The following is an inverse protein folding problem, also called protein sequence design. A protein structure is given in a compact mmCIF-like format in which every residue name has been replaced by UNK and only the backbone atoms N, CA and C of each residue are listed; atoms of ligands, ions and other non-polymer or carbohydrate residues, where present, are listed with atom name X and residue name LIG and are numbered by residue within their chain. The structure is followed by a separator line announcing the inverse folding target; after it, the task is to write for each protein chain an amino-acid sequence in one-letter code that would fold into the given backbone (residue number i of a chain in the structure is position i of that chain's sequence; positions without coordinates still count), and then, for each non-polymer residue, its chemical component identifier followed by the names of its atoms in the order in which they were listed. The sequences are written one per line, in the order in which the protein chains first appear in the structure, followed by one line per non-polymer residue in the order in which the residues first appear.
data_IF_294646004209
#
_entry.id   IF_294646004209
#
_cell.length_a   1.000
_cell.length_b   1.000
_cell.length_c   1.000
_cell.angle_alpha   90.00
_cell.angle_beta   90.00
_cell.angle_gamma   90.00
#
_symmetry.space_group_name_H-M   'P 1'
#
loop_
_entity.id
_entity.type
_entity.pdbx_description
1 polymer ?
#
# COMPACT_ATOMS: atom_id res chain seq x y z
N UNK A 1 -28.04 1.09 25.01
CA UNK A 1 -27.79 2.04 23.94
C UNK A 1 -26.25 1.24 23.71
N UNK A 2 -26.54 1.25 22.49
CA UNK A 2 -25.04 1.09 21.40
C UNK A 2 -24.05 1.76 21.42
N UNK A 3 -23.46 1.97 21.75
CA UNK A 3 -22.19 3.29 21.88
C UNK A 3 -21.59 2.60 20.30
N UNK A 4 -22.29 3.43 19.17
CA UNK A 4 -21.86 3.62 18.08
C UNK A 4 -20.14 3.88 18.52
N UNK A 5 -18.90 3.25 18.67
CA UNK A 5 -17.74 3.84 18.53
C UNK A 5 -17.56 4.03 17.01
N UNK A 6 -16.79 5.56 17.09
CA UNK A 6 -17.00 5.84 15.47
C UNK A 6 -15.47 5.18 14.64
N UNK A 7 -14.52 4.30 15.74
CA UNK A 7 -13.32 3.71 15.19
C UNK A 7 -13.56 3.05 14.51
N UNK A 8 -12.71 1.88 13.70
CA UNK A 8 -12.62 1.32 12.44
C UNK A 8 -12.78 -0.02 13.04
N UNK A 9 -13.29 -0.80 12.68
CA UNK A 9 -13.97 -2.34 13.72
C UNK A 9 -12.21 -3.17 13.29
N UNK A 10 -11.69 -3.64 14.21
CA UNK A 10 -10.98 -4.62 14.78
C UNK A 10 -10.72 -5.89 14.00
N UNK A 11 -11.83 -6.35 13.40
CA UNK A 11 -11.80 -7.46 12.56
C UNK A 11 -12.24 -7.40 10.78
N UNK A 12 -11.76 -8.21 10.23
CA UNK A 12 -12.37 -8.78 8.74
C UNK A 12 -14.11 -8.68 9.03
N UNK A 13 -14.63 -9.41 9.52
CA UNK A 13 -16.13 -9.40 9.28
C UNK A 13 -16.77 -7.80 9.64
N UNK A 14 -16.17 -7.23 10.56
CA UNK A 14 -16.25 -6.00 10.74
C UNK A 14 -16.38 -5.15 9.31
N UNK A 15 -14.96 -5.07 9.06
CA UNK A 15 -14.45 -4.27 8.28
C UNK A 15 -15.52 -4.86 6.95
N UNK A 16 -15.75 -5.91 6.33
CA UNK A 16 -16.72 -6.20 5.16
C UNK A 16 -18.57 -6.20 5.59
N UNK A 17 -18.64 -5.59 6.70
CA UNK A 17 -20.23 -5.63 7.22
C UNK A 17 -20.53 -4.49 6.55
N UNK A 18 -21.82 -4.46 6.36
CA UNK A 18 -23.04 -3.42 6.04
C UNK A 18 -23.00 -2.22 6.83
N UNK A 19 -22.74 -2.58 8.35
CA UNK A 19 -23.58 -1.97 9.38
C UNK A 19 -22.10 -0.39 9.54
N UNK A 20 -20.87 -1.04 8.91
CA UNK A 20 -19.59 -0.01 8.87
C UNK A 20 -20.30 0.40 7.47
N UNK A 21 -20.24 -0.57 6.37
CA UNK A 21 -20.30 0.36 4.77
C UNK A 21 -19.19 1.20 4.45
N UNK A 22 -17.67 0.74 4.78
CA UNK A 22 -16.66 1.57 4.19
C UNK A 22 -16.82 1.26 2.64
N UNK A 23 -16.78 -0.24 1.96
CA UNK A 23 -17.50 -0.79 0.65
C UNK A 23 -18.52 0.06 -0.10
N UNK A 24 -19.31 0.63 0.45
CA UNK A 24 -20.56 1.26 -0.39
C UNK A 24 -19.75 2.69 -0.54
N UNK A 25 -19.12 3.37 0.60
CA UNK A 25 -18.78 4.61 1.13
C UNK A 25 -17.56 4.68 0.28
N UNK A 26 -16.69 3.83 0.00
CA UNK A 26 -15.68 3.61 -1.23
C UNK A 26 -16.12 3.91 -2.73
N UNK A 27 -17.20 3.39 -3.08
CA UNK A 27 -17.80 3.47 -4.25
C UNK A 27 -17.92 4.48 -4.83
N UNK A 28 -18.71 5.04 -3.48
CA UNK A 28 -19.70 6.69 -3.97
C UNK A 28 -19.06 7.65 -3.79
N UNK A 29 -17.60 7.64 -3.28
CA UNK A 29 -16.31 8.22 -2.92
C UNK A 29 -15.85 8.64 -4.46
N UNK A 30 -15.47 7.61 -5.21
CA UNK A 30 -14.75 6.98 -6.12
C UNK A 30 -15.49 7.42 -7.28
N UNK A 31 -16.93 7.16 -7.50
CA UNK A 31 -17.92 7.75 -8.48
C UNK A 31 -18.16 9.07 -8.78
N UNK A 32 -17.73 9.59 -7.27
CA UNK A 32 -18.17 11.13 -7.26
C UNK A 32 -16.52 11.78 -7.57
N UNK A 33 -15.57 11.55 -6.97
CA UNK A 33 -14.04 12.08 -7.26
C UNK A 33 -13.67 11.89 -8.49
N UNK A 34 -13.94 10.73 -8.98
CA UNK A 34 -13.52 10.42 -10.54
C UNK A 34 -14.32 11.17 -11.38
N UNK A 35 -15.56 11.49 -11.21
CA UNK A 35 -16.01 12.62 -12.39
C UNK A 35 -15.48 14.07 -11.96
N UNK A 36 -15.24 14.50 -11.05
CA UNK A 36 -14.71 15.73 -10.70
C UNK A 36 -13.05 15.77 -11.19
N UNK A 37 -12.21 14.79 -11.09
CA UNK A 37 -10.63 14.61 -11.74
C UNK A 37 -11.39 14.92 -13.43
N UNK A 38 -12.13 13.80 -13.95
CA UNK A 38 -12.11 14.29 -15.24
C UNK A 38 -12.88 15.52 -15.91
N UNK A 39 -13.08 15.96 -14.93
CA UNK A 39 -13.63 18.00 -15.75
C UNK A 39 -12.68 18.70 -14.80
N UNK A 40 -11.66 18.14 -14.32
CA UNK A 40 -10.08 19.15 -13.95
C UNK A 40 -9.42 18.31 -14.41
N UNK A 41 -8.54 18.17 -15.35
CA UNK A 41 -7.55 17.10 -15.68
C UNK A 41 -6.40 17.88 -15.40
N UNK A 42 -6.34 19.15 -15.11
CA UNK A 42 -4.97 19.76 -14.87
C UNK A 42 -4.86 19.95 -13.73
N UNK A 43 -4.69 19.08 -12.68
CA UNK A 43 -4.68 18.94 -11.06
C UNK A 43 -4.69 17.73 -10.64
N UNK A 44 -3.97 16.77 -11.42
CA UNK A 44 -3.64 15.06 -11.36
C UNK A 44 -3.52 14.50 -10.44
N UNK A 45 -2.75 15.68 -9.46
CA UNK A 45 -2.07 15.42 -7.90
C UNK A 45 -2.75 15.50 -7.08
N UNK A 46 -3.34 16.45 -7.03
CA UNK A 46 -4.52 16.96 -6.02
C UNK A 46 -5.96 15.80 -6.14
N UNK A 47 -6.50 14.79 -7.21
CA UNK A 47 -6.98 13.86 -7.52
C UNK A 47 -7.21 12.68 -6.95
N UNK A 48 -5.37 12.45 -7.63
CA UNK A 48 -4.88 11.06 -7.43
C UNK A 48 -4.86 10.68 -5.63
N UNK A 49 -4.02 11.64 -5.27
CA UNK A 49 -3.39 11.66 -3.90
C UNK A 49 -4.75 11.38 -3.02
N UNK A 50 -6.23 11.94 -3.29
CA UNK A 50 -7.05 11.93 -2.31
C UNK A 50 -7.76 10.68 -2.66
N UNK A 51 -7.51 10.23 -3.68
CA UNK A 51 -8.31 8.73 -4.45
C UNK A 51 -7.62 7.07 -4.05
N UNK A 52 -6.43 7.53 -3.62
CA UNK A 52 -5.19 6.40 -3.38
C UNK A 52 -5.90 5.33 -2.57
N UNK A 53 -6.19 5.96 -1.36
CA UNK A 53 -6.67 4.89 -0.08
C UNK A 53 -7.89 4.52 -0.59
N UNK A 54 -8.89 4.91 -0.85
CA UNK A 54 -10.29 4.50 -1.42
C UNK A 54 -9.90 3.71 -2.91
N UNK A 55 -9.13 4.02 -3.14
CA UNK A 55 -8.85 2.79 -4.79
C UNK A 55 -8.04 1.27 -4.01
N UNK A 56 -7.38 1.68 -2.74
CA UNK A 56 -6.62 0.01 -1.98
C UNK A 56 -7.81 -0.38 -1.24
N UNK A 57 -9.14 0.80 -1.02
CA UNK A 57 -9.98 0.28 0.25
C UNK A 57 -10.78 -0.81 -0.82
N UNK A 58 -10.93 -0.69 -1.95
CA UNK A 58 -11.55 -1.05 -3.25
C UNK A 58 -11.29 -2.30 -3.61
N UNK A 59 -9.84 -1.89 -3.67
CA UNK A 59 -8.92 -3.51 -3.71
C UNK A 59 -9.37 -4.90 -3.01
N UNK A 60 -9.52 -4.30 -1.82
CA UNK A 60 -9.33 -5.11 -0.62
C UNK A 60 -10.83 -5.68 -0.68
N UNK A 61 -11.55 -4.75 -0.61
CA UNK A 61 -13.30 -4.82 -0.05
C UNK A 61 -14.04 -5.12 -1.12
N UNK A 62 -14.12 -4.84 -2.29
CA UNK A 62 -14.68 -5.61 -3.12
C UNK A 62 -14.37 -6.39 -4.30
N UNK A 63 -12.52 -6.40 -4.61
CA UNK A 63 -11.77 -7.38 -4.97
C UNK A 63 -11.06 -6.91 -6.72
N UNK A 64 -10.39 -7.10 -7.21
CA UNK A 64 -9.92 -6.38 -8.42
C UNK A 64 -10.66 -6.24 -9.26
N UNK A 65 -11.84 -6.65 -9.65
CA UNK A 65 -12.24 -6.84 -11.34
C UNK A 65 -13.01 -5.03 -10.38
N UNK A 66 -13.66 -4.96 -9.24
CA UNK A 66 -14.49 -3.71 -9.23
C UNK A 66 -13.37 -2.56 -9.15
N UNK A 67 -12.56 -2.64 -8.49
CA UNK A 67 -11.30 -1.42 -8.50
C UNK A 67 -10.59 -1.38 -9.71
N UNK A 68 -10.42 -1.95 -10.38
CA UNK A 68 -10.19 -2.31 -12.16
C UNK A 68 -11.23 -0.98 -12.73
N UNK A 69 -12.34 -1.40 -12.97
CA UNK A 69 -13.72 -0.39 -13.43
C UNK A 69 -13.38 0.84 -12.69
N UNK A 70 -13.07 1.17 -11.30
CA UNK A 70 -12.89 2.36 -11.12
C UNK A 70 -11.74 2.90 -11.14
N UNK A 71 -10.39 2.31 -11.69
CA UNK A 71 -9.42 3.02 -11.55
C UNK A 71 -8.66 3.39 -13.15
N UNK A 72 -10.05 2.65 -14.20
CA UNK A 72 -9.30 2.50 -15.65
C UNK A 72 -9.80 3.98 -16.06
N UNK A 73 -10.91 4.45 -15.80
CA UNK A 73 -11.21 6.28 -16.59
C UNK A 73 -10.13 7.15 -15.71
N UNK A 74 -9.14 6.78 -14.85
CA UNK A 74 -8.25 7.65 -14.29
C UNK A 74 -7.07 7.21 -14.72
N UNK A 75 -6.94 6.44 -15.29
CA UNK A 75 -5.11 5.61 -15.67
C UNK A 75 -4.58 6.77 -16.50
N UNK A 76 -5.39 7.17 -17.37
CA UNK A 76 -4.16 8.33 -17.93
C UNK A 76 -3.83 9.52 -17.08
N UNK A 77 -4.57 9.68 -15.93
CA UNK A 77 -3.95 10.53 -14.97
C UNK A 77 -2.46 10.16 -14.20
N UNK A 78 -2.08 9.11 -13.92
CA UNK A 78 -1.10 8.45 -13.60
C UNK A 78 0.35 8.89 -13.81
N UNK A 79 0.52 9.16 -15.13
CA UNK A 79 1.74 9.64 -15.43
C UNK A 79 2.04 11.21 -15.50
N UNK A 80 0.95 11.82 -15.69
CA UNK A 80 1.00 13.13 -15.09
C UNK A 80 1.23 13.52 -13.90
N UNK A 81 0.34 13.19 -12.77
CA UNK A 81 0.69 13.05 -11.56
C UNK A 81 1.64 12.71 -10.74
N UNK A 82 2.53 11.21 -11.36
CA UNK A 82 3.95 11.30 -11.07
C UNK A 82 5.18 12.51 -11.62
N UNK A 83 4.47 12.45 -12.58
CA UNK A 83 5.74 13.90 -13.51
C UNK A 83 5.52 14.69 -12.35
N UNK A 84 4.04 15.46 -11.96
CA UNK A 84 4.11 16.69 -11.31
C UNK A 84 4.66 16.78 -9.70
N UNK A 85 3.81 14.95 -8.95
CA UNK A 85 4.51 15.02 -8.07
C UNK A 85 5.70 14.84 -7.67
N UNK A 86 6.89 14.61 -8.52
CA UNK A 86 8.18 14.66 -8.49
C UNK A 86 8.69 16.33 -8.89
N UNK A 87 7.73 17.33 -9.41
CA UNK A 87 8.16 18.37 -9.16
C UNK A 87 8.30 19.37 -8.27
N UNK A 88 6.78 18.60 -7.86
CA UNK A 88 6.53 19.19 -6.11
C UNK A 88 7.38 18.57 -5.54
N UNK A 89 8.25 17.65 -5.16
CA UNK A 89 9.13 17.28 -4.35
C UNK A 89 10.51 17.57 -4.41
N UNK A 90 10.55 18.14 -5.20
CA UNK A 90 11.70 19.20 -5.64
C UNK A 90 11.46 20.41 -5.25
N UNK A 91 10.34 20.82 -4.96
CA UNK A 91 10.33 22.34 -4.45
C UNK A 91 9.53 22.89 -3.35
N UNK A 92 8.93 21.92 -3.06
CA UNK A 92 8.25 21.98 -1.70
C UNK A 92 8.03 20.98 -0.78
N UNK A 93 9.23 20.11 -0.57
CA UNK A 93 9.64 18.75 0.35
C UNK A 93 7.73 18.43 0.74
N UNK A 94 7.32 17.85 0.25
CA UNK A 94 5.98 17.16 0.85
C UNK A 94 6.26 15.04 0.46
N UNK A 95 7.18 14.60 1.07
CA UNK A 95 7.28 12.97 0.23
C UNK A 95 6.07 12.58 0.77
N UNK A 96 5.41 12.83 1.74
CA UNK A 96 3.76 12.45 1.53
C UNK A 96 3.05 12.16 0.75
N UNK A 97 2.91 13.68 -0.22
CA UNK A 97 2.05 13.57 -1.22
C UNK A 97 2.50 12.64 -2.80
N UNK A 98 3.98 13.10 -3.13
CA UNK A 98 4.45 11.86 -3.29
C UNK A 98 4.05 10.54 -3.47
N UNK A 99 4.83 10.18 -2.42
CA UNK A 99 4.30 8.66 -1.60
C UNK A 99 2.74 8.15 -1.82
N UNK A 100 2.06 9.20 -1.25
CA UNK A 100 0.16 8.87 -1.81
C UNK A 100 -0.12 8.89 -3.12
N UNK A 101 0.32 9.55 -4.18
CA UNK A 101 0.03 9.37 -6.00
C UNK A 101 0.82 8.21 -5.93
N UNK A 102 1.87 7.79 -5.92
CA UNK A 102 2.36 6.56 -6.33
C UNK A 102 1.63 5.08 -5.43
N UNK A 103 0.77 5.48 -4.16
CA UNK A 103 0.33 4.46 -3.60
C UNK A 103 -1.68 4.42 -4.85
N UNK A 104 -1.61 5.24 -5.02
CA UNK A 104 -2.66 5.05 -6.25
C UNK A 104 -2.39 4.58 -7.19
N UNK A 105 -1.24 4.57 -7.76
CA UNK A 105 -0.80 3.91 -8.99
C UNK A 105 -0.68 2.25 -8.48
N UNK A 106 -0.18 2.41 -7.35
CA UNK A 106 0.18 1.17 -6.94
C UNK A 106 -0.72 -0.12 -7.17
N UNK A 107 -2.35 0.41 -6.55
CA UNK A 107 -3.40 0.47 -6.53
C UNK A 107 -3.92 0.06 -7.62
N UNK A 108 -3.68 0.65 -8.90
CA UNK A 108 -4.22 0.58 -10.05
C UNK A 108 -3.30 -0.65 -10.71
N UNK A 109 -1.94 -0.47 -10.40
CA UNK A 109 -1.48 -1.60 -11.11
C UNK A 109 -1.72 -3.13 -10.59
N UNK A 110 -1.90 -3.01 -9.06
CA UNK A 110 -2.53 -4.14 -8.36
C UNK A 110 -3.50 -4.73 -8.62
N UNK A 111 -5.07 -4.10 -9.19
CA UNK A 111 -5.62 -4.72 -9.73
C UNK A 111 -5.85 -4.97 -11.44
N UNK A 112 -4.88 -4.86 -11.87
CA UNK A 112 -4.32 -4.85 -13.45
C UNK A 112 -5.51 -3.72 -14.47
N UNK A 113 -5.60 -2.58 -13.77
CA UNK A 113 -5.59 -1.26 -14.38
C UNK A 113 -4.75 -0.71 -15.28
N UNK A 114 -3.39 -0.99 -14.89
CA UNK A 114 -2.37 -0.33 -15.21
C UNK A 114 -0.95 -1.07 -15.27
N UNK A 115 0.11 -1.23 -15.90
CA UNK A 115 0.88 -1.74 -15.13
C UNK A 115 2.40 -1.04 -15.53
N UNK A 116 3.67 -1.18 -14.90
CA UNK A 116 5.02 -0.93 -14.90
C UNK A 116 5.27 0.12 -14.77
N UNK A 117 3.98 1.25 -13.94
CA UNK A 117 4.42 2.85 -13.86
C UNK A 117 5.27 2.96 -12.58
N UNK A 118 4.89 2.13 -11.32
CA UNK A 118 5.45 2.45 -9.92
C UNK A 118 6.90 1.87 -10.20
N UNK A 119 7.28 1.04 -11.08
CA UNK A 119 8.76 1.02 -11.76
C UNK A 119 9.66 2.12 -12.11
N UNK A 120 8.86 2.21 -13.96
CA UNK A 120 9.08 3.54 -14.32
C UNK A 120 9.47 4.70 -13.22
N UNK A 121 8.45 4.95 -12.73
CA UNK A 121 8.47 6.39 -11.63
C UNK A 121 9.91 6.75 -11.11
N UNK A 122 9.99 7.76 -10.83
CA UNK A 122 11.39 8.19 -10.41
C UNK A 122 11.08 7.86 -8.17
N UNK A 123 10.54 6.73 -7.67
CA UNK A 123 9.99 6.44 -6.43
C UNK A 123 11.47 6.19 -5.51
N UNK A 124 12.24 5.60 -6.28
CA UNK A 124 14.09 4.95 -5.58
C UNK A 124 14.36 6.14 -5.51
N UNK A 125 14.74 7.46 -6.23
CA UNK A 125 15.22 8.64 -6.07
C UNK A 125 14.17 9.76 -4.86
N UNK A 126 13.32 9.50 -4.56
CA UNK A 126 12.62 10.08 -3.96
C UNK A 126 13.00 9.19 -2.05
N UNK A 127 12.82 8.31 -2.29
CA UNK A 127 13.26 6.98 -1.40
C UNK A 127 14.84 7.41 -0.71
N UNK A 128 15.63 7.24 -1.35
CA UNK A 128 17.04 7.78 -0.76
C UNK A 128 17.12 9.27 -1.34
N UNK A 129 15.98 9.94 -1.05
CA UNK A 129 16.54 11.53 -0.45
C UNK A 129 15.78 11.52 1.24
N UNK A 130 14.40 10.52 1.14
CA UNK A 130 13.66 10.38 2.87
C UNK A 130 14.64 9.96 3.08
N UNK A 131 15.32 8.91 3.21
CA UNK A 131 16.37 7.82 3.62
C UNK A 131 17.62 8.74 4.18
N UNK A 132 17.60 10.12 3.95
CA UNK A 132 18.98 11.17 4.35
C UNK A 132 18.61 12.05 5.27
N UNK A 133 16.88 11.91 5.62
CA UNK A 133 16.48 12.99 6.10
C UNK A 133 15.47 12.08 7.04
N UNK A 134 15.73 10.77 7.50
CA UNK A 134 14.73 9.61 8.42
C UNK A 134 14.31 10.22 9.96
N UNK A 135 15.28 11.39 10.50
CA UNK A 135 14.59 11.50 11.68
C UNK A 135 13.87 12.89 11.46
N UNK A 136 13.37 13.40 10.32
CA UNK A 136 12.15 14.33 10.01
C UNK A 136 11.09 13.93 9.64
N UNK A 137 11.05 12.31 9.70
CA UNK A 137 9.55 11.57 9.21
C UNK A 137 9.43 11.12 10.07
N UNK A 138 7.85 11.11 10.24
CA UNK A 138 6.97 10.32 10.93
C UNK A 138 6.98 8.85 10.22
N UNK A 139 7.11 7.95 12.15
CA UNK A 139 7.33 6.50 11.08
C UNK A 139 6.35 5.63 9.99
N UNK A 140 4.86 6.28 10.42
CA UNK A 140 3.76 5.41 9.29
C UNK A 140 4.61 6.03 8.07
N UNK A 141 4.83 7.27 7.57
CA UNK A 141 5.79 7.43 6.31
C UNK A 141 6.55 7.03 5.97
N UNK A 142 7.84 6.49 7.18
CA UNK A 142 8.66 5.87 6.64
C UNK A 142 8.47 4.24 6.51
N UNK A 143 7.55 3.71 7.32
CA UNK A 143 6.94 2.09 7.03
C UNK A 143 6.78 1.79 5.92
N UNK A 144 5.53 2.57 5.35
CA UNK A 144 5.46 2.60 3.66
C UNK A 144 6.13 2.74 2.50
N UNK A 145 7.24 3.88 2.88
CA UNK A 145 8.41 3.87 2.16
C UNK A 145 9.03 2.56 2.19
N UNK A 146 9.60 2.17 3.17
CA UNK A 146 9.97 1.05 3.56
C UNK A 146 9.24 -0.31 2.65
N UNK A 147 8.10 -0.31 2.55
CA UNK A 147 6.73 -1.14 1.85
C UNK A 147 7.63 -0.95 0.50
N UNK A 148 7.17 0.31 0.37
CA UNK A 148 7.45 0.88 -1.42
C UNK A 148 9.17 0.34 -1.58
N UNK A 149 10.16 0.71 -1.30
CA UNK A 149 11.37 0.26 -1.65
C UNK A 149 11.06 -1.70 -1.89
N UNK A 150 11.00 -2.57 -1.03
CA UNK A 150 10.36 -3.62 -1.34
C UNK A 150 10.18 -3.72 -2.28
N UNK A 151 8.98 -2.93 -2.74
CA UNK A 151 8.35 -3.37 -4.06
C UNK A 151 9.40 -2.78 -5.14
N UNK A 152 10.37 -2.35 -5.22
CA UNK A 152 11.29 -1.72 -6.19
C UNK A 152 12.13 -2.62 -6.24
N UNK A 153 12.41 -3.52 -5.41
CA UNK A 153 13.46 -4.37 -5.27
C UNK A 153 14.82 -3.99 -4.18
N UNK A 154 14.49 -3.17 -3.40
CA UNK A 154 15.69 -2.73 -2.27
C UNK A 154 15.39 -2.77 -1.18
N UNK A 155 15.95 -4.34 -0.95
CA UNK A 155 15.45 -4.45 0.69
C UNK A 155 16.55 -3.62 1.35
N UNK A 156 17.77 -3.06 1.08
CA UNK A 156 18.70 -2.36 2.14
C UNK A 156 18.34 -0.96 2.30
N UNK A 157 17.55 -0.51 0.87
CA UNK A 157 17.57 0.73 1.56
C UNK A 157 16.03 0.73 2.34
N UNK A 158 15.05 -0.15 2.00
CA UNK A 158 13.66 0.24 3.02
C UNK A 158 14.23 -0.59 4.82
N UNK A 159 15.36 -0.97 4.45
CA UNK A 159 15.93 -1.12 6.07
C UNK A 159 16.33 0.10 6.83
N UNK A 160 17.25 0.56 5.66
CA UNK A 160 17.71 2.13 6.06
C UNK A 160 16.54 3.71 6.36
N UNK A 161 15.17 2.93 5.53
CA UNK A 161 14.00 3.67 5.88
C UNK A 161 13.55 3.71 7.48
N UNK A 162 13.12 2.44 7.71
CA UNK A 162 12.42 1.73 8.71
C UNK A 162 13.36 1.84 9.99
N UNK A 163 14.95 1.52 9.55
CA UNK A 163 15.63 1.61 10.94
C UNK A 163 16.17 -0.06 11.28
N UNK A 164 16.35 -0.22 12.87
CA UNK A 164 16.21 -1.43 13.61
C UNK A 164 17.59 -2.18 13.04
N UNK A 165 18.63 -1.65 12.51
CA UNK A 165 19.94 -2.15 12.86
C UNK A 165 20.14 -2.76 11.53
N UNK A 166 21.20 -4.07 11.32
CA UNK A 166 21.89 -4.93 10.45
C UNK A 166 20.34 -6.24 10.15
N UNK A 167 20.14 -6.41 9.12
CA UNK A 167 19.53 -7.53 9.33
C UNK A 167 19.99 -8.95 9.36
N UNK A 168 19.32 -9.78 10.02
CA UNK A 168 19.74 -10.98 10.54
C UNK A 168 20.56 -12.33 9.12
N UNK A 169 21.58 -12.26 9.07
CA UNK A 169 21.97 -13.48 7.93
C UNK A 169 20.93 -14.53 7.42
N UNK A 170 19.82 -14.87 8.56
CA UNK A 170 19.03 -15.75 8.19
C UNK A 170 17.72 -15.41 8.34
N UNK A 171 16.83 -16.29 7.78
CA UNK A 171 15.49 -15.86 8.22
C UNK A 171 14.64 -17.48 8.71
N UNK A 172 13.97 -16.46 10.06
CA UNK A 172 12.99 -17.03 11.07
C UNK A 172 11.69 -17.31 10.50
N UNK A 173 11.58 -19.03 10.16
CA UNK A 173 10.08 -19.09 9.00
C UNK A 173 9.09 -18.87 10.42
N UNK A 174 7.73 -17.91 9.80
CA UNK A 174 6.44 -18.07 10.76
C UNK A 174 6.91 -16.74 11.92
N UNK A 175 7.69 -15.81 12.28
CA UNK A 175 7.68 -14.67 13.03
C UNK A 175 6.72 -14.44 13.03
N UNK A 176 5.68 -13.53 14.11
CA UNK A 176 5.14 -12.92 14.08
C UNK A 176 4.93 -11.77 14.43
N UNK A 177 4.18 -10.86 13.99
CA UNK A 177 4.67 -9.22 13.98
C UNK A 177 3.93 -8.34 14.70
N UNK A 178 2.12 -9.20 15.13
CA UNK A 178 1.54 -8.39 16.19
C UNK A 178 1.40 -6.69 15.06
N UNK A 179 1.55 -5.37 15.97
CA UNK A 179 1.90 -4.36 15.35
C UNK A 179 2.97 -3.61 15.49
N UNK A 180 3.84 -4.70 14.94
CA UNK A 180 5.19 -4.28 14.71
C UNK A 180 5.24 -4.22 13.34
N UNK A 181 4.87 -2.90 12.43
CA UNK A 181 5.27 -2.82 10.78
C UNK A 181 6.40 -3.33 10.48
N UNK A 182 7.42 -2.54 11.63
CA UNK A 182 8.73 -2.09 11.45
C UNK A 182 9.37 -3.70 11.14
N UNK A 183 9.42 -4.31 12.50
CA UNK A 183 9.50 -5.54 12.16
C UNK A 183 8.72 -6.77 10.85
N UNK A 184 7.85 -6.38 10.52
CA UNK A 184 7.34 -6.89 9.21
C UNK A 184 8.21 -6.17 8.28
N UNK A 185 8.32 -5.41 7.60
CA UNK A 185 8.96 -4.59 6.62
C UNK A 185 10.16 -5.70 6.95
N UNK A 186 11.21 -5.49 7.84
CA UNK A 186 12.48 -5.94 8.02
C UNK A 186 13.10 -7.00 7.42
N UNK A 187 11.48 -8.14 8.29
CA UNK A 187 11.26 -9.60 8.02
C UNK A 187 11.39 -9.97 6.38
N UNK A 188 10.40 -9.12 5.94
CA UNK A 188 10.56 -9.36 3.99
C UNK A 188 11.68 -8.72 3.57
N UNK A 189 12.19 -7.79 3.99
CA UNK A 189 13.96 -7.51 3.39
C UNK A 189 15.34 -8.42 3.26
N UNK A 190 14.83 -9.04 4.74
CA UNK A 190 15.46 -10.58 5.00
C UNK A 190 15.39 -11.62 4.06
N UNK A 191 14.03 -11.61 4.25
CA UNK A 191 13.17 -12.85 2.87
C UNK A 191 13.75 -12.69 1.46
N UNK A 192 13.91 -11.81 1.06
CA UNK A 192 13.80 -11.33 -0.31
C UNK A 192 15.83 -11.36 0.01
N UNK A 193 16.73 -10.99 0.35
CA UNK A 193 18.18 -10.77 0.75
C UNK A 193 18.63 -12.56 0.63
N UNK A 194 17.74 -13.17 1.23
CA UNK A 194 18.23 -14.55 1.07
C UNK A 194 17.85 -15.13 0.66
N UNK A 195 16.90 -15.09 -0.36
CA UNK A 195 15.88 -15.59 -1.38
C UNK A 195 15.08 -16.28 -0.75
N UNK A 196 14.46 -16.74 0.25
CA UNK A 196 13.93 -17.63 1.03
C UNK A 196 12.58 -18.41 0.10
N UNK A 197 12.55 -19.13 0.27
CA UNK A 197 11.05 -19.54 -0.56
C UNK A 197 9.71 -19.14 0.01
N UNK A 198 9.18 -18.92 -0.63
CA UNK A 198 7.58 -18.19 -0.48
C UNK A 198 6.94 -18.59 1.09
N UNK A 199 6.68 -20.52 1.12
CA UNK A 199 6.53 -21.01 1.84
C UNK A 199 6.88 -20.87 3.30
N UNK A 200 8.39 -20.55 3.43
CA UNK A 200 8.93 -19.77 5.21
C UNK A 200 8.47 -18.24 4.91
N UNK A 201 8.06 -17.88 4.23
CA UNK A 201 7.53 -16.00 4.85
C UNK A 201 6.08 -16.36 5.07
N UNK A 202 5.13 -17.33 4.06
CA UNK A 202 3.56 -17.39 3.91
C UNK A 202 2.91 -16.99 6.20
N UNK A 203 3.63 -17.56 6.44
CA UNK A 203 2.76 -17.92 8.15
C UNK A 203 3.01 -16.34 8.81
N UNK A 204 3.91 -16.09 8.49
CA UNK A 204 4.22 -14.56 8.71
C UNK A 204 3.59 -13.12 8.11
N UNK A 205 3.41 -13.29 6.77
CA UNK A 205 2.83 -12.66 6.16
C UNK A 205 0.87 -12.83 6.37
N UNK A 206 0.56 -14.21 6.54
CA UNK A 206 -0.94 -14.38 7.08
C UNK A 206 -0.98 -13.70 8.51
N UNK A 207 -0.33 -13.92 9.22
CA UNK A 207 -0.22 -13.19 10.50
C UNK A 207 -0.64 -11.70 10.59
N UNK A 208 0.39 -10.96 9.47
CA UNK A 208 0.11 -9.72 9.16
C UNK A 208 -0.72 -9.02 8.79
N UNK A 209 -1.35 -10.08 8.21
CA UNK A 209 -2.97 -9.70 7.15
C UNK A 209 -4.33 -9.80 8.13
N UNK A 210 -3.94 -10.58 8.86
CA UNK A 210 -4.50 -11.20 10.06
C UNK A 210 -4.84 -10.34 11.24
N UNK A 211 -3.54 -9.48 11.33
CA UNK A 211 -3.57 -8.22 12.20
C UNK A 211 -4.11 -7.52 11.98
N UNK A 212 -4.23 -7.03 10.81
CA UNK A 212 -4.13 -5.51 10.34
C UNK A 212 -5.60 -4.91 10.46
N UNK A 213 -6.99 -5.45 10.18
CA UNK A 213 -8.07 -4.19 11.03
C UNK A 213 -7.42 -4.13 12.06
N UNK A 214 -6.76 -4.83 13.24
CA UNK A 214 -6.30 -3.80 14.30
C UNK A 214 -5.83 -2.71 14.71
N UNK A 215 -4.56 -2.49 13.64
CA UNK A 215 -3.68 -1.78 12.64
C UNK A 215 -4.39 -0.52 12.28
N UNK A 216 -5.51 -1.07 11.40
CA UNK A 216 -6.08 0.28 10.51
C UNK A 216 -6.85 0.67 11.59
N UNK A 217 -7.69 0.03 12.94
CA UNK A 217 -8.53 0.69 13.78
C UNK A 217 -7.75 1.39 14.62
N UNK A 218 -6.46 1.46 15.17
CA UNK A 218 -5.33 2.17 15.80
C UNK A 218 -4.96 3.09 14.95
N UNK A 219 -4.78 3.69 13.86
CA UNK A 219 -4.93 4.53 12.50
C UNK A 219 -2.99 4.14 12.71
N UNK A 220 -2.41 2.82 12.16
CA UNK A 220 -1.07 2.60 12.58
C UNK A 220 -1.06 1.58 11.10
N UNK A 221 -1.70 1.58 9.92
CA UNK A 221 -1.88 1.27 9.15
C UNK A 221 -3.02 1.59 8.19
N UNK A 222 -2.92 2.18 7.00
CA UNK A 222 -4.25 2.05 5.42
C UNK A 222 -4.21 1.24 4.70
N UNK A 223 -5.03 1.08 3.70
CA UNK A 223 -5.35 0.02 3.18
C UNK A 223 -4.47 0.42 2.11
N UNK A 224 -3.46 1.00 1.48
CA UNK A 224 -2.51 1.25 1.14
C UNK A 224 -1.56 0.68 1.08
N UNK A 225 -1.06 0.73 2.59
CA UNK A 225 -0.01 0.39 3.38
C UNK A 225 -0.68 -1.14 3.16
N UNK A 226 -1.20 -2.13 3.11
CA UNK A 226 -1.73 -3.43 3.14
C UNK A 226 -1.77 -3.64 1.77
N UNK A 227 -1.67 -3.01 0.46
CA UNK A 227 -2.00 -3.59 -0.68
C UNK A 227 -0.53 -3.31 -1.21
N UNK A 228 0.56 -2.39 -0.55
CA UNK A 228 2.17 -2.30 -0.50
C UNK A 228 2.99 -3.63 -0.22
N UNK A 229 2.04 -3.83 0.93
CA UNK A 229 2.69 -5.17 1.86
C UNK A 229 2.60 -6.41 0.80
N UNK A 230 0.93 -6.34 0.34
CA UNK A 230 0.66 -7.56 -0.41
C UNK A 230 1.35 -8.18 -1.68
N UNK A 231 1.81 -6.31 -2.63
CA UNK A 231 2.99 -6.52 -3.41
C UNK A 231 4.46 -6.82 -3.32
N UNK A 232 4.94 -6.79 -2.04
CA UNK A 232 6.21 -7.07 -1.15
C UNK A 232 6.36 -8.39 -1.58
N UNK A 233 4.97 -8.87 -0.72
CA UNK A 233 4.34 -10.76 -1.09
C UNK A 233 4.48 -11.23 -1.97
N UNK A 234 3.49 -10.93 -2.41
CA UNK A 234 3.35 -12.10 -3.58
C UNK A 234 3.34 -11.67 -4.72
N UNK A 235 4.39 -10.52 -5.27
CA UNK A 235 5.15 -9.94 -6.38
C UNK A 235 6.41 -10.23 -6.09
N UNK A 236 7.05 -9.84 -5.02
CA UNK A 236 8.29 -9.89 -4.52
C UNK A 236 9.06 -11.09 -3.85
N UNK A 237 8.51 -12.07 -3.70
CA UNK A 237 8.54 -13.20 -2.61
C UNK A 237 7.85 -14.37 -3.71
N UNK A 238 6.56 -14.22 -3.68
CA UNK A 238 6.08 -15.59 -4.28
C UNK A 238 6.30 -15.36 -6.08
N UNK A 239 6.52 -14.60 -6.63
CA UNK A 239 6.82 -14.04 -7.82
C UNK A 239 5.17 -14.09 -8.78
N UNK A 240 4.57 -13.69 -8.24
CA UNK A 240 3.04 -13.35 -8.83
C UNK A 240 3.19 -11.98 -10.06
N UNK A 241 2.42 -12.06 -10.75
CA UNK A 241 2.37 -10.75 -11.34
C UNK A 241 1.54 -10.17 -10.86
N UNK A 242 1.83 -8.72 -10.43
CA UNK A 242 1.28 -7.45 -9.99
C UNK A 242 -0.13 -6.87 -10.35
N UNK A 243 -0.23 -7.26 -11.41
CA UNK A 243 -1.88 -7.33 -11.60
C UNK A 243 -3.06 -8.48 -11.00
N UNK A 244 -1.97 -8.94 -10.38
CA UNK A 244 -2.63 -10.48 -9.57
C UNK A 244 -2.95 -10.10 -7.73
N UNK A 245 -2.18 -8.90 -8.01
CA UNK A 245 -1.62 -9.52 -5.93
C UNK A 245 -3.65 -8.30 -5.51
N UNK A 246 -4.18 -7.90 -6.20
CA UNK A 246 -5.42 -7.34 -5.69
C UNK A 246 -6.31 -8.52 -5.26
N UNK A 247 -6.10 -9.46 -6.47
CA UNK A 247 -7.12 -10.50 -6.27
C UNK A 247 -6.68 -11.74 -5.39
N UNK A 248 -5.20 -11.79 -5.17
CA UNK A 248 -4.85 -12.40 -4.33
C UNK A 248 -5.28 -11.98 -2.46
N UNK A 249 -4.85 -10.80 -2.64
CA UNK A 249 -5.00 -10.15 -1.34
C UNK A 249 -6.82 -10.26 -1.03
N UNK A 250 -7.72 -9.94 -1.60
CA UNK A 250 -8.89 -9.83 -1.58
C UNK A 250 -8.90 -11.46 -1.41
N UNK A 251 -8.94 -12.57 -1.74
CA UNK A 251 -9.22 -13.69 -1.79
C UNK A 251 -9.05 -14.41 -0.22
N UNK A 252 -7.76 -13.66 0.24
CA UNK A 252 -7.10 -13.70 1.67
C UNK A 252 -8.00 -12.94 2.96
N UNK A 253 -8.81 -12.35 2.61
CA UNK A 253 -9.00 -11.55 3.37
C UNK A 253 -10.70 -11.20 3.49
N UNK A 254 -11.43 -11.90 2.23
CA UNK A 254 -13.01 -11.81 2.05
C UNK A 254 -13.33 -13.11 2.95
N UNK A 255 -14.35 -12.94 4.38
CA UNK A 255 -15.21 -13.25 5.11
C UNK A 255 -15.57 -14.51 4.12
N UNK A 256 -15.66 -16.03 4.51
CA UNK A 256 -16.50 -17.06 4.50
C UNK A 256 -17.67 -17.18 4.35
#
# INVERSE_FOLDING_TARGET
MAESSNSAPGTWAGLFSSEWGEDTHAREFMKRFTAMALAKPNTPVTHLRTLADVLASLVVLTGAGEARAAAEPLVPMCEPALTQAGRLFESVDPPRVAIQVLSFVNAAEACGATQGLVEASPAKAWLEAIAKTVKKQDDLLLYRCGLVALCLGEPDLAVKLVGGGKLPATLTPGEQFGFNVQGFVRYLATAMKVRAPSEAVRPAWESYVEGFPKNKAAERASWSDLVWAARAYFAGVEGRPVARVGESLHALVRPA
#
